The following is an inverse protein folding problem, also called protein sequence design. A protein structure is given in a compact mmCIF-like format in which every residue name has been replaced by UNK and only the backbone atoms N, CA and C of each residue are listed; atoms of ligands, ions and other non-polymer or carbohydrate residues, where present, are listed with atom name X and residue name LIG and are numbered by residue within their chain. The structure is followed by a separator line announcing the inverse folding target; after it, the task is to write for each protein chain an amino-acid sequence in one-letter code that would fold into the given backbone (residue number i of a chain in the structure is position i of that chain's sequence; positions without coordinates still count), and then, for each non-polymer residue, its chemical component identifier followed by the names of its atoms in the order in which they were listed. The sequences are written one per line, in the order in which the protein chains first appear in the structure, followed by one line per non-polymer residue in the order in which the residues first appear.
data_IF_051432606760
#
_entry.id   IF_051432606760
#
_cell.length_a   1.000
_cell.length_b   1.000
_cell.length_c   1.000
_cell.angle_alpha   90.00
_cell.angle_beta   90.00
_cell.angle_gamma   90.00
#
_symmetry.space_group_name_H-M   'P 1'
#
loop_
_entity.id
_entity.type
_entity.pdbx_description
1 polymer ?
#
# COMPACT_ATOMS: atom_id res chain seq x y z
N UNK A 1 48.31 -8.91 22.70
CA UNK A 1 48.02 -8.06 22.72
C UNK A 1 48.00 -7.47 21.20
N UNK A 2 49.31 -6.46 20.80
CA UNK A 2 49.86 -5.68 19.90
C UNK A 2 49.00 -6.91 18.37
N UNK A 3 49.64 -8.12 18.16
CA UNK A 3 49.55 -8.73 17.32
C UNK A 3 47.76 -8.46 16.71
N UNK A 4 46.48 -8.65 18.00
CA UNK A 4 45.34 -8.52 17.43
C UNK A 4 44.74 -7.49 16.80
N UNK A 5 45.18 -6.31 17.49
CA UNK A 5 45.59 -4.79 16.80
C UNK A 5 45.58 -4.71 15.57
N UNK A 6 46.79 -5.11 15.12
CA UNK A 6 47.40 -5.53 13.94
C UNK A 6 46.11 -5.91 12.81
N UNK A 7 45.59 -6.91 13.08
CA UNK A 7 45.02 -7.41 12.24
C UNK A 7 43.59 -7.23 12.00
N UNK A 8 42.87 -6.22 13.30
CA UNK A 8 41.26 -5.93 12.94
C UNK A 8 41.74 -4.08 12.15
N UNK A 9 43.02 -3.85 12.28
CA UNK A 9 43.59 -2.38 11.38
C UNK A 9 43.58 -3.12 10.08
N UNK A 10 44.14 -3.89 9.47
CA UNK A 10 44.15 -4.40 8.03
C UNK A 10 42.90 -4.60 7.61
N UNK A 11 42.24 -4.91 8.16
CA UNK A 11 40.50 -6.13 7.87
C UNK A 11 40.12 -4.38 7.43
N UNK A 12 39.66 -3.35 8.82
CA UNK A 12 39.55 -2.13 8.50
C UNK A 12 39.70 -1.26 7.25
N UNK A 13 41.33 -1.44 7.04
CA UNK A 13 41.36 -0.78 5.44
C UNK A 13 41.30 -1.65 4.69
N UNK A 14 41.30 -2.56 4.45
CA UNK A 14 40.93 -3.81 3.38
C UNK A 14 39.16 -3.60 3.19
N UNK A 15 38.30 -3.38 3.94
CA UNK A 15 37.14 -3.26 4.17
C UNK A 15 37.36 -1.42 3.27
N UNK A 16 37.88 -0.65 3.59
CA UNK A 16 37.24 0.86 3.17
C UNK A 16 38.01 1.09 1.66
N UNK A 17 39.02 -0.10 1.16
CA UNK A 17 39.41 0.28 0.19
C UNK A 17 38.23 -1.04 -0.79
N UNK A 18 37.67 -1.41 -0.37
CA UNK A 18 36.81 -2.34 -1.48
C UNK A 18 35.44 -1.37 -1.47
N UNK A 19 35.08 -0.65 -0.40
CA UNK A 19 33.75 0.27 -0.16
C UNK A 19 34.59 1.24 -1.29
N UNK A 20 35.38 2.32 -1.46
CA UNK A 20 35.98 3.15 -2.46
C UNK A 20 35.95 2.28 -3.49
N UNK A 21 36.06 1.30 -4.13
CA UNK A 21 36.08 1.03 -5.54
C UNK A 21 34.87 0.76 -5.99
N UNK A 22 33.60 0.24 -4.96
CA UNK A 22 32.16 0.05 -5.36
C UNK A 22 31.73 1.56 -5.40
N UNK A 23 32.22 2.62 -4.96
CA UNK A 23 31.69 3.86 -4.75
C UNK A 23 32.64 4.20 -6.62
N UNK A 24 33.43 4.23 -6.49
CA UNK A 24 33.98 4.49 -8.08
C UNK A 24 33.53 3.70 -9.38
N UNK A 25 33.12 2.21 -9.24
CA UNK A 25 32.36 1.73 -10.08
C UNK A 25 30.74 2.12 -10.68
N UNK A 26 30.41 2.48 -9.39
CA UNK A 26 28.79 3.39 -9.42
C UNK A 26 29.35 4.92 -10.16
N UNK A 27 30.02 5.23 -9.87
CA UNK A 27 29.85 6.94 -10.86
C UNK A 27 30.11 6.41 -11.67
N UNK A 28 30.95 5.66 -12.68
CA UNK A 28 31.23 5.45 -14.08
C UNK A 28 29.94 4.46 -14.11
N UNK A 29 29.30 3.58 -13.86
CA UNK A 29 27.90 3.40 -14.81
C UNK A 29 27.36 4.84 -14.67
N UNK A 30 26.96 5.27 -13.57
CA UNK A 30 26.10 6.47 -13.85
C UNK A 30 26.75 7.80 -15.12
N UNK A 31 27.66 7.49 -14.92
CA UNK A 31 28.33 8.58 -16.23
C UNK A 31 27.98 7.66 -17.63
N UNK A 32 28.40 6.70 -17.58
CA UNK A 32 28.04 5.93 -18.89
C UNK A 32 26.71 6.02 -19.50
N UNK A 33 25.79 5.82 -18.09
CA UNK A 33 24.20 6.16 -18.67
C UNK A 33 23.51 7.52 -19.37
N UNK A 34 24.74 8.31 -18.24
CA UNK A 34 24.24 10.28 -18.63
C UNK A 34 24.70 10.28 -20.17
N UNK A 35 25.78 9.48 -20.49
CA UNK A 35 26.69 9.54 -22.31
C UNK A 35 25.23 9.23 -22.73
N UNK A 36 24.75 7.35 -22.42
CA UNK A 36 23.59 6.94 -23.61
C UNK A 36 22.68 7.89 -23.20
N UNK A 37 22.01 8.33 -22.62
CA UNK A 37 20.86 9.06 -22.17
C UNK A 37 21.12 10.24 -23.07
N UNK A 38 22.28 11.27 -23.24
CA UNK A 38 22.64 12.39 -24.07
C UNK A 38 22.90 12.10 -25.67
N UNK A 39 23.01 11.09 -26.12
CA UNK A 39 23.34 10.51 -27.22
C UNK A 39 21.61 10.08 -27.41
N UNK A 40 20.68 9.55 -27.08
CA UNK A 40 19.41 9.75 -27.36
C UNK A 40 18.79 10.75 -27.57
N UNK A 41 19.04 11.68 -26.50
CA UNK A 41 18.26 13.11 -26.90
C UNK A 41 18.97 13.80 -28.61
N UNK A 42 20.08 13.70 -28.40
CA UNK A 42 20.39 14.08 -29.87
C UNK A 42 20.12 13.61 -31.13
N UNK A 43 19.89 12.62 -31.07
CA UNK A 43 18.97 11.46 -32.23
C UNK A 43 17.75 12.04 -32.14
N UNK A 44 16.94 12.38 -31.24
CA UNK A 44 15.65 12.62 -30.84
C UNK A 44 15.58 14.30 -31.85
N UNK A 45 16.57 15.13 -31.52
CA UNK A 45 16.32 16.30 -31.60
C UNK A 45 16.83 16.48 -33.30
N UNK A 46 17.46 15.60 -33.80
CA UNK A 46 17.79 15.53 -35.34
C UNK A 46 16.64 15.05 -35.83
N UNK A 47 15.87 13.92 -35.54
CA UNK A 47 14.84 13.93 -36.16
C UNK A 47 13.68 14.28 -36.33
N UNK A 48 13.68 15.46 -34.95
CA UNK A 48 12.44 16.44 -34.93
C UNK A 48 13.14 17.31 -36.04
N UNK A 49 14.11 17.93 -36.09
CA UNK A 49 14.25 19.19 -36.61
C UNK A 49 14.37 18.65 -38.46
N UNK A 50 14.50 17.40 -38.76
CA UNK A 50 14.93 16.71 -40.09
C UNK A 50 12.66 16.92 -40.55
N UNK A 51 12.40 16.13 -39.53
CA UNK A 51 10.64 16.00 -39.90
C UNK A 51 10.26 17.97 -40.24
N UNK A 52 10.69 18.89 -39.28
CA UNK A 52 10.68 20.52 -39.90
C UNK A 52 10.95 20.91 -41.04
N UNK A 53 11.99 20.32 -41.26
CA UNK A 53 13.06 20.82 -42.94
C UNK A 53 11.95 20.26 -43.63
N UNK A 54 11.93 18.73 -43.63
CA UNK A 54 11.05 17.95 -44.83
C UNK A 54 9.27 19.26 -44.99
N UNK A 55 8.88 20.00 -43.85
CA UNK A 55 7.53 20.55 -43.63
C UNK A 55 7.94 22.01 -44.15
N UNK A 56 8.66 22.47 -44.11
CA UNK A 56 9.22 23.92 -44.45
C UNK A 56 9.65 24.09 -45.57
N UNK A 57 9.60 22.52 -46.32
CA UNK A 57 10.36 22.27 -47.65
C UNK A 57 11.81 23.31 -47.77
N UNK A 58 12.72 22.64 -48.41
CA UNK A 58 14.14 23.27 -48.53
C UNK A 58 14.38 23.01 -49.81
N UNK A 59 13.79 24.75 -50.03
CA UNK A 59 14.83 25.25 -50.71
C UNK A 59 15.99 25.60 -50.25
N UNK A 60 17.39 24.92 -50.14
CA UNK A 60 18.41 25.81 -50.22
C UNK A 60 18.55 26.71 -51.27
N UNK A 61 18.49 27.76 -51.72
CA UNK A 61 18.96 28.58 -52.45
C UNK A 61 19.83 29.52 -51.01
N UNK A 62 21.03 29.41 -51.11
CA UNK A 62 22.33 30.18 -51.23
C UNK A 62 21.61 31.56 -51.96
N UNK A 63 21.40 32.41 -51.16
CA UNK A 63 20.65 34.09 -51.27
C UNK A 63 20.05 34.63 -50.79
N UNK A 64 20.34 35.46 -49.45
CA UNK A 64 19.26 36.47 -49.19
C UNK A 64 18.15 36.82 -50.10
N UNK A 65 17.05 36.59 -49.87
CA UNK A 65 15.64 37.37 -49.93
C UNK A 65 14.62 36.61 -49.37
N UNK A 66 14.00 37.12 -48.45
CA UNK A 66 13.16 36.89 -47.69
C UNK A 66 12.02 36.33 -48.39
N UNK A 67 11.79 35.51 -49.26
CA UNK A 67 10.69 34.94 -49.85
C UNK A 67 9.93 34.49 -49.13
N UNK A 68 9.03 34.51 -47.50
CA UNK A 68 8.27 34.31 -47.25
C UNK A 68 6.85 33.56 -48.18
N UNK A 69 6.92 32.42 -48.08
CA UNK A 69 6.55 31.12 -48.72
C UNK A 69 5.09 31.97 -49.01
N UNK A 70 4.90 31.87 -50.51
CA UNK A 70 4.23 32.47 -51.34
C UNK A 70 2.87 31.17 -51.33
N UNK A 71 2.25 31.50 -50.84
CA UNK A 71 0.64 30.61 -49.87
C UNK A 71 -0.31 30.51 -51.09
N UNK A 72 0.41 29.92 -52.14
CA UNK A 72 -0.28 29.98 -53.68
C UNK A 72 -1.62 28.95 -53.43
N UNK A 73 -1.60 28.49 -52.61
CA UNK A 73 -2.70 27.33 -52.66
C UNK A 73 -3.44 27.52 -51.49
N UNK A 74 -3.79 28.09 -50.48
CA UNK A 74 -4.90 28.29 -49.48
C UNK A 74 -6.40 28.52 -50.27
N UNK A 75 -6.96 27.70 -50.74
CA UNK A 75 -8.08 27.38 -50.77
C UNK A 75 -8.80 28.22 -50.21
N UNK A 76 -9.68 29.21 -50.80
CA UNK A 76 -10.77 30.24 -50.43
C UNK A 76 -11.69 29.40 -49.80
N UNK A 77 -12.19 29.54 -48.23
CA UNK A 77 -13.24 28.71 -47.65
C UNK A 77 -14.28 29.65 -47.41
N UNK A 78 -15.38 29.45 -48.01
CA UNK A 78 -16.96 29.98 -48.14
C UNK A 78 -17.04 30.27 -47.03
N UNK A 79 -18.05 31.15 -46.41
CA UNK A 79 -17.80 32.16 -45.02
C UNK A 79 -18.49 30.97 -44.05
N UNK A 80 -19.63 30.10 -44.80
CA UNK A 80 -20.24 29.01 -44.43
C UNK A 80 -19.77 27.54 -43.62
N UNK A 81 -18.69 28.09 -44.67
CA UNK A 81 -17.65 26.26 -44.44
C UNK A 81 -17.09 26.55 -42.94
N UNK A 82 -16.45 28.33 -43.32
CA UNK A 82 -15.34 28.17 -42.00
C UNK A 82 -16.52 28.50 -40.72
N UNK A 83 -17.34 28.84 -40.59
CA UNK A 83 -18.25 29.14 -39.17
C UNK A 83 -18.55 27.81 -39.10
N UNK A 84 -19.01 26.70 -39.98
CA UNK A 84 -18.84 25.24 -39.27
C UNK A 84 -17.78 24.62 -38.96
N UNK A 85 -16.59 25.18 -39.61
CA UNK A 85 -15.07 24.83 -39.13
C UNK A 85 -14.89 25.04 -37.88
N UNK A 86 -15.05 26.44 -37.40
CA UNK A 86 -14.82 27.06 -36.35
C UNK A 86 -15.90 26.46 -35.14
N UNK A 87 -16.72 25.94 -35.51
CA UNK A 87 -17.80 25.83 -34.23
C UNK A 87 -17.29 24.06 -34.21
N UNK A 88 -16.95 23.43 -35.18
CA UNK A 88 -16.51 21.83 -35.00
C UNK A 88 -14.58 22.13 -34.50
N UNK A 89 -14.18 23.22 -34.65
CA UNK A 89 -12.81 23.43 -33.62
C UNK A 89 -13.24 23.81 -32.14
N UNK A 90 -14.49 24.30 -32.06
CA UNK A 90 -14.75 24.29 -30.42
C UNK A 90 -15.10 22.96 -29.80
N UNK A 91 -16.18 22.51 -30.43
CA UNK A 91 -16.42 20.98 -30.22
C UNK A 91 -14.70 19.89 -29.55
N UNK A 92 -13.77 20.14 -30.67
CA UNK A 92 -13.07 19.19 -30.48
C UNK A 92 -12.23 20.12 -29.85
N UNK A 93 -11.62 20.65 -29.42
CA UNK A 93 -11.14 21.64 -27.83
C UNK A 93 -11.41 21.36 -26.87
N UNK A 94 -13.08 21.20 -26.55
CA UNK A 94 -13.51 20.84 -25.69
C UNK A 94 -13.26 19.58 -25.42
N UNK A 95 -13.63 18.44 -26.27
CA UNK A 95 -13.78 17.29 -26.20
C UNK A 95 -12.19 16.75 -25.85
N UNK A 96 -10.87 17.94 -25.94
CA UNK A 96 -9.11 17.28 -25.93
C UNK A 96 -9.25 17.55 -24.74
N UNK A 97 -10.05 19.03 -24.07
CA UNK A 97 -9.66 19.30 -22.71
C UNK A 97 -10.27 18.49 -21.76
N UNK A 98 -11.38 17.74 -22.00
CA UNK A 98 -12.25 16.25 -21.83
C UNK A 98 -11.39 15.35 -21.41
N UNK A 99 -10.53 14.79 -22.15
CA UNK A 99 -9.62 13.84 -22.39
C UNK A 99 -8.37 14.01 -21.98
N UNK A 100 -7.48 15.32 -21.60
CA UNK A 100 -6.50 15.40 -20.95
C UNK A 100 -6.75 15.31 -19.58
N UNK A 101 -7.95 15.93 -19.08
CA UNK A 101 -8.63 15.97 -17.97
C UNK A 101 -8.80 14.11 -17.05
N UNK A 102 -9.16 13.09 -17.95
CA UNK A 102 -9.42 11.99 -17.94
C UNK A 102 -8.04 11.49 -17.82
N UNK A 103 -7.39 12.17 -18.67
CA UNK A 103 -5.94 10.84 -18.70
C UNK A 103 -4.78 11.40 -17.63
N UNK A 104 -5.31 12.97 -17.02
CA UNK A 104 -4.58 13.03 -15.74
C UNK A 104 -5.30 12.42 -14.45
N UNK A 105 -6.77 12.18 -14.57
CA UNK A 105 -7.00 11.16 -13.31
C UNK A 105 -6.60 9.53 -13.37
N UNK A 106 -6.78 9.24 -14.35
CA UNK A 106 -6.18 8.05 -15.23
C UNK A 106 -4.25 7.34 -14.46
N UNK A 107 -3.97 8.64 -14.74
CA UNK A 107 -2.46 9.07 -14.57
C UNK A 107 -2.00 8.60 -13.10
N UNK A 108 -2.75 9.25 -12.11
CA UNK A 108 -3.17 9.45 -10.49
C UNK A 108 -3.34 7.78 -9.68
N UNK A 109 -4.45 7.65 -10.56
CA UNK A 109 -4.95 5.94 -10.15
C UNK A 109 -3.85 4.97 -10.34
N UNK A 110 -3.20 5.26 -12.04
CA UNK A 110 -2.02 4.50 -11.84
C UNK A 110 -0.85 4.65 -10.53
N UNK A 111 -0.41 5.51 -10.51
CA UNK A 111 0.25 6.29 -9.39
C UNK A 111 -0.53 5.47 -8.23
N UNK A 112 -0.72 5.35 -7.75
CA UNK A 112 -1.84 4.61 -6.62
C UNK A 112 -2.00 3.44 -6.27
N UNK A 113 -1.98 2.56 -7.66
CA UNK A 113 -1.97 1.28 -8.17
C UNK A 113 -1.00 0.54 -7.80
N UNK A 114 0.29 0.99 -8.19
CA UNK A 114 1.88 0.70 -8.23
C UNK A 114 2.37 1.19 -6.43
N UNK A 115 1.94 2.27 -6.11
CA UNK A 115 2.28 2.05 -4.61
C UNK A 115 1.36 1.17 -3.84
N UNK A 116 0.47 0.60 -4.16
CA UNK A 116 -0.13 -0.10 -3.62
C UNK A 116 0.38 -1.72 -3.88
N UNK A 117 0.81 -1.96 -4.78
CA UNK A 117 1.53 -3.50 -5.23
C UNK A 117 3.19 -3.30 -4.42
N UNK A 118 3.59 -1.97 -4.36
CA UNK A 118 4.77 -2.08 -3.55
C UNK A 118 4.66 -2.72 -2.17
N UNK A 119 3.33 -1.83 -1.46
CA UNK A 119 2.96 -2.51 0.27
C UNK A 119 2.79 -3.58 0.25
N UNK A 120 1.86 -4.54 -1.01
CA UNK A 120 1.72 -5.48 -0.47
C UNK A 120 2.80 -6.44 -1.26
N UNK A 121 3.52 -6.37 -1.60
CA UNK A 121 4.62 -7.23 -2.26
C UNK A 121 5.48 -6.99 -0.71
N UNK A 122 5.65 -5.77 0.23
CA UNK A 122 6.36 -6.03 1.12
C UNK A 122 5.89 -6.78 2.25
N UNK A 123 4.40 -6.59 2.26
CA UNK A 123 3.75 -7.53 3.27
C UNK A 123 4.07 -8.75 2.95
N UNK A 124 3.75 -9.12 1.58
CA UNK A 124 4.01 -11.00 1.28
C UNK A 124 5.39 -11.17 1.79
N UNK A 125 6.56 -10.21 1.53
CA UNK A 125 7.96 -10.81 1.92
C UNK A 125 8.02 -11.10 3.68
N UNK A 126 7.16 -10.20 4.31
CA UNK A 126 7.04 -10.48 5.80
C UNK A 126 5.68 -11.66 6.20
N UNK A 127 5.07 -12.07 5.10
CA UNK A 127 4.58 -13.14 6.11
C UNK A 127 5.20 -14.49 5.13
N UNK A 128 6.02 -14.56 4.15
CA UNK A 128 6.78 -15.71 4.09
C UNK A 128 7.85 -16.20 5.23
N UNK A 129 8.82 -14.52 5.56
CA UNK A 129 9.42 -14.64 6.74
C UNK A 129 8.59 -15.36 7.79
N UNK A 130 7.43 -15.07 8.61
CA UNK A 130 6.75 -15.31 9.41
C UNK A 130 6.39 -16.79 9.11
N UNK A 131 6.07 -17.51 8.34
CA UNK A 131 5.48 -18.71 7.57
C UNK A 131 7.15 -19.67 7.95
N UNK A 132 8.33 -19.23 7.27
CA UNK A 132 9.18 -19.96 7.65
C UNK A 132 9.40 -19.74 9.52
N UNK A 133 9.39 -18.89 10.21
CA UNK A 133 9.54 -19.10 11.37
C UNK A 133 8.79 -19.91 12.08
N UNK A 134 7.23 -20.21 11.66
CA UNK A 134 6.83 -21.09 12.31
C UNK A 134 7.05 -22.47 11.77
N UNK A 135 7.77 -22.35 10.71
CA UNK A 135 8.07 -24.05 10.54
C UNK A 135 9.16 -24.30 11.36
N UNK A 136 9.89 -23.62 11.41
CA UNK A 136 11.25 -23.89 12.18
C UNK A 136 11.13 -24.26 13.74
N UNK A 137 9.81 -23.57 14.19
CA UNK A 137 9.36 -23.72 15.86
C UNK A 137 8.56 -24.99 15.75
N UNK A 138 7.61 -25.18 14.63
CA UNK A 138 6.96 -26.55 14.63
C UNK A 138 8.27 -27.59 14.33
N UNK A 139 9.16 -27.57 13.50
CA UNK A 139 10.51 -28.68 13.75
C UNK A 139 10.63 -28.41 15.22
N UNK A 140 11.37 -28.10 15.75
CA UNK A 140 11.91 -27.83 17.46
C UNK A 140 10.87 -28.13 18.32
N UNK A 141 9.25 -27.79 18.38
CA UNK A 141 8.39 -28.81 18.91
C UNK A 141 8.83 -29.96 18.69
N UNK A 142 8.30 -30.61 17.88
CA UNK A 142 8.57 -31.97 17.07
C UNK A 142 10.14 -32.89 17.52
N UNK A 143 11.06 -32.53 18.01
CA UNK A 143 12.43 -32.96 18.35
C UNK A 143 11.87 -32.89 19.87
N UNK A 144 11.89 -31.78 20.64
CA UNK A 144 11.35 -31.88 21.85
C UNK A 144 10.25 -33.11 22.15
N UNK A 145 9.21 -32.82 21.28
CA UNK A 145 8.02 -34.25 21.84
C UNK A 145 9.02 -35.41 21.42
N UNK A 146 9.84 -35.69 20.82
CA UNK A 146 10.55 -36.97 20.63
C UNK A 146 11.23 -37.22 22.35
N UNK A 147 12.46 -35.80 22.17
CA UNK A 147 13.14 -36.31 23.04
C UNK A 147 12.20 -36.66 24.42
N UNK A 148 11.08 -36.32 24.88
CA UNK A 148 10.33 -36.20 25.60
C UNK A 148 10.06 -37.79 25.89
N UNK A 149 9.34 -38.27 24.76
CA UNK A 149 8.99 -39.78 24.71
C UNK A 149 10.26 -40.55 24.88
N UNK A 150 11.31 -40.26 24.59
CA UNK A 150 12.50 -41.18 24.62
C UNK A 150 12.61 -40.68 26.21
N UNK A 151 13.14 -40.16 26.83
CA UNK A 151 13.35 -39.66 27.94
C UNK A 151 12.32 -40.41 29.15
N UNK A 152 11.18 -40.50 28.78
CA UNK A 152 9.66 -40.87 29.55
C UNK A 152 9.89 -42.42 29.92
N UNK A 153 10.55 -43.16 28.18
CA UNK A 153 11.02 -44.78 28.49
C UNK A 153 11.74 -45.05 29.03
N UNK A 154 12.86 -44.44 29.32
CA UNK A 154 13.95 -44.40 30.09
C UNK A 154 13.70 -44.36 31.50
N UNK A 155 13.24 -43.68 31.87
CA UNK A 155 12.61 -43.52 32.88
C UNK A 155 11.77 -44.96 33.40
N UNK A 156 11.17 -45.16 32.59
CA UNK A 156 10.01 -46.25 33.08
C UNK A 156 10.75 -47.53 33.33
N UNK A 157 11.88 -47.55 32.39
CA UNK A 157 12.78 -48.69 32.42
C UNK A 157 13.95 -48.77 33.60
N UNK A 158 13.77 -47.71 34.14
CA UNK A 158 15.16 -47.17 35.57
C UNK A 158 13.91 -47.64 36.47
N UNK A 159 12.79 -47.71 36.57
CA UNK A 159 12.19 -48.04 37.86
C UNK A 159 11.67 -49.47 37.82
N UNK A 160 11.28 -49.52 36.58
CA UNK A 160 11.37 -51.63 35.95
C UNK A 160 12.49 -52.02 36.67
N UNK A 161 13.49 -52.10 36.58
CA UNK A 161 14.52 -52.35 37.15
C UNK A 161 15.16 -52.06 38.48
N UNK A 162 14.45 -50.73 39.20
CA UNK A 162 14.84 -50.70 40.98
C UNK A 162 13.71 -51.88 41.35
N UNK A 163 12.48 -51.92 40.84
CA UNK A 163 11.25 -52.45 41.28
C UNK A 163 11.37 -53.93 41.59
N UNK A 164 12.33 -54.66 40.57
CA UNK A 164 12.90 -55.61 40.44
C UNK A 164 13.85 -56.28 41.18
N UNK A 165 14.91 -54.96 41.63
CA UNK A 165 15.77 -55.50 42.39
C UNK A 165 15.62 -55.22 44.29
N UNK A 166 14.57 -54.71 44.57
CA UNK A 166 13.66 -55.00 45.77
C UNK A 166 12.49 -55.62 46.18
N UNK A 167 12.44 -56.22 44.89
CA UNK A 167 11.72 -57.65 45.23
C UNK A 167 12.79 -58.80 45.14
N UNK A 168 13.83 -58.98 45.29
CA UNK A 168 14.68 -59.63 45.61
C UNK A 168 15.14 -60.21 47.13
N UNK A 169 14.98 -58.52 47.97
CA UNK A 169 15.59 -58.62 49.08
C UNK A 169 14.33 -58.93 50.31
N UNK A 170 13.07 -58.98 49.76
CA UNK A 170 11.92 -59.23 50.61
C UNK A 170 11.69 -60.91 51.12
N UNK A 171 11.54 -61.05 52.60
CA UNK A 171 11.17 -62.60 52.79
C UNK A 171 10.15 -62.89 52.67
N UNK A 172 10.19 -64.53 51.88
CA UNK A 172 9.28 -64.94 51.06
C UNK A 172 8.07 -64.91 51.99
N UNK A 173 8.26 -64.85 53.45
CA UNK A 173 6.66 -64.62 53.99
C UNK A 173 5.56 -63.97 53.64
N UNK A 174 6.30 -62.76 53.77
CA UNK A 174 5.65 -61.42 53.51
C UNK A 174 4.89 -61.30 52.23
N UNK A 175 5.94 -62.14 50.65
CA UNK A 175 5.23 -62.02 49.86
C UNK A 175 4.14 -62.70 49.38
N UNK A 176 3.64 -63.74 50.35
CA UNK A 176 2.53 -64.09 49.64
C UNK A 176 1.12 -63.66 50.44
N UNK A 177 1.77 -62.99 51.52
CA UNK A 177 0.26 -62.37 51.80
C UNK A 177 0.14 -61.11 51.52
N UNK A 178 1.12 -60.01 50.95
CA UNK A 178 0.76 -59.04 50.01
C UNK A 178 0.49 -59.39 48.75
N UNK A 179 0.61 -60.58 48.15
CA UNK A 179 -0.21 -61.31 46.44
C UNK A 179 -1.61 -61.47 46.75
N UNK A 180 -2.01 -61.86 48.04
CA UNK A 180 -3.33 -61.96 48.54
C UNK A 180 -4.28 -61.19 48.68
N UNK A 181 -3.54 -60.21 49.33
CA UNK A 181 -4.42 -58.62 49.40
C UNK A 181 -4.62 -58.34 47.92
N UNK A 182 -3.50 -58.13 46.78
CA UNK A 182 -4.03 -57.00 45.66
C UNK A 182 -4.50 -58.40 44.89
N UNK A 183 -4.73 -59.37 45.14
CA UNK A 183 -6.16 -60.35 44.29
C UNK A 183 -7.20 -59.53 44.48
N UNK A 184 -8.26 -59.15 45.47
CA UNK A 184 -9.33 -59.15 45.67
C UNK A 184 -10.16 -57.44 45.71
N UNK A 185 -8.94 -56.49 45.47
CA UNK A 185 -9.44 -55.34 44.57
C UNK A 185 -9.43 -55.53 43.25
N UNK A 186 -10.67 -56.44 42.40
CA UNK A 186 -11.03 -56.60 41.40
C UNK A 186 -11.53 -55.07 40.65
N UNK A 187 -10.14 -54.70 39.85
CA UNK A 187 -9.95 -53.21 39.43
C UNK A 187 -11.41 -52.62 38.54
N UNK A 188 -12.45 -51.68 39.21
CA UNK A 188 -13.13 -51.16 38.75
C UNK A 188 -12.76 -50.92 37.07
N UNK A 189 -13.43 -50.69 36.35
CA UNK A 189 -13.29 -50.96 35.08
C UNK A 189 -12.34 -49.12 35.05
N UNK A 190 -11.24 -49.27 34.18
CA UNK A 190 -10.89 -47.61 34.27
C UNK A 190 -11.83 -47.44 33.25
N UNK A 191 -12.67 -46.43 33.36
CA UNK A 191 -13.57 -45.77 32.42
C UNK A 191 -13.05 -45.10 31.62
N UNK A 192 -12.46 -45.22 30.61
CA UNK A 192 -12.17 -44.82 29.68
C UNK A 192 -12.26 -43.21 29.42
N UNK A 193 -11.21 -42.39 29.31
CA UNK A 193 -10.88 -41.06 29.74
C UNK A 193 -11.48 -40.35 28.43
N UNK A 194 -12.84 -39.80 29.14
CA UNK A 194 -13.88 -39.64 28.22
C UNK A 194 -13.30 -38.39 27.42
N UNK A 195 -12.75 -39.05 25.87
CA UNK A 195 -11.95 -38.12 24.90
C UNK A 195 -13.50 -37.28 24.76
N UNK A 196 -13.78 -36.33 25.01
CA UNK A 196 -14.64 -35.06 24.81
C UNK A 196 -13.99 -34.94 23.17
N UNK A 197 -14.76 -36.04 22.81
CA UNK A 197 -15.32 -35.66 20.75
C UNK A 197 -16.00 -34.68 20.72
N UNK A 198 -15.55 -33.64 20.51
CA UNK A 198 -16.32 -32.99 19.69
C UNK A 198 -16.40 -31.70 20.72
N UNK A 199 -14.38 -30.39 20.39
CA UNK A 199 -15.39 -29.21 19.80
C UNK A 199 -15.34 -29.46 18.39
N UNK A 200 -16.33 -29.57 18.12
CA UNK A 200 -17.11 -29.42 16.87
C UNK A 200 -17.33 -28.07 16.79
N UNK A 201 -15.97 -27.41 15.76
CA UNK A 201 -16.06 -26.13 15.81
C UNK A 201 -17.19 -25.75 14.59
N UNK A 202 -18.43 -25.38 15.34
CA UNK A 202 -19.40 -24.97 14.44
C UNK A 202 -19.15 -24.64 13.09
N UNK A 203 -19.63 -25.40 12.18
CA UNK A 203 -19.25 -25.02 10.67
C UNK A 203 -19.48 -23.23 10.38
N UNK A 204 -18.71 -22.84 10.42
CA UNK A 204 -18.84 -21.32 9.99
C UNK A 204 -19.49 -21.25 8.61
N UNK A 205 -20.71 -21.07 9.10
CA UNK A 205 -21.54 -20.88 8.23
C UNK A 205 -20.94 -19.43 7.29
N UNK A 206 -20.38 -20.01 5.98
CA UNK A 206 -20.07 -18.09 5.58
C UNK A 206 -21.23 -17.66 5.83
N UNK A 207 -20.64 -16.24 6.25
CA UNK A 207 -21.84 -15.61 6.92
C UNK A 207 -21.16 -14.82 5.47
N UNK A 208 -22.90 -15.21 4.53
CA UNK A 208 -22.63 -13.68 3.11
C UNK A 208 -23.63 -12.56 3.82
N UNK A 209 -21.58 -11.66 3.77
CA UNK A 209 -22.09 -10.57 3.72
C UNK A 209 -23.31 -10.62 2.49
N UNK A 210 -24.04 -10.75 3.21
CA UNK A 210 -25.63 -9.81 2.39
C UNK A 210 -25.08 -8.25 2.55
N UNK A 211 -23.83 -7.37 2.04
CA UNK A 211 -23.75 -6.41 1.73
C UNK A 211 -25.39 -6.09 1.67
N UNK A 212 -25.67 -5.09 2.60
CA UNK A 212 -26.62 -3.88 2.90
C UNK A 212 -26.55 -3.00 1.45
N UNK A 213 -27.11 -3.79 0.82
CA UNK A 213 -27.85 -2.30 -0.36
C UNK A 213 -28.56 -1.76 0.09
N UNK A 214 -27.83 -0.08 0.66
CA UNK A 214 -28.69 0.44 1.41
C UNK A 214 -30.62 0.78 0.55
N UNK A 215 -30.98 0.85 0.81
CA UNK A 215 -32.59 0.95 0.08
C UNK A 215 -31.96 2.27 -0.43
N UNK A 216 -31.97 1.57 -2.16
CA UNK A 216 -32.04 3.22 -2.69
C UNK A 216 -33.51 3.93 -2.37
N UNK A 217 -33.52 5.18 -2.14
CA UNK A 217 -34.51 6.32 -1.95
C UNK A 217 -35.22 5.92 -3.01
N UNK A 218 -36.50 5.79 -3.16
CA UNK A 218 -37.35 5.92 -4.00
C UNK A 218 -38.30 7.59 -4.10
N UNK A 219 -37.29 8.11 -4.36
CA UNK A 219 -37.91 9.37 -4.88
C UNK A 219 -39.85 9.50 -5.32
N UNK A 220 -40.25 9.98 -4.21
CA UNK A 220 -41.83 10.13 -4.66
C UNK A 220 -41.59 11.55 -4.55
N UNK A 221 -41.64 11.59 -6.13
CA UNK A 221 -42.26 12.71 -6.66
C UNK A 221 -43.83 13.02 -6.16
N UNK A 222 -44.00 14.55 -5.78
CA UNK A 222 -45.67 14.58 -5.60
C UNK A 222 -45.71 15.29 -6.83
N UNK A 223 -47.00 14.55 -7.09
CA UNK A 223 -47.81 15.16 -8.63
C UNK A 223 -48.23 16.32 -7.53
N UNK A 224 -48.54 17.46 -7.96
CA UNK A 224 -49.34 18.82 -7.72
C UNK A 224 -48.53 20.04 -7.47
N UNK A 225 -48.88 21.07 -8.60
CA UNK A 225 -48.37 22.16 -8.32
C UNK A 225 -48.69 22.78 -10.06
N UNK A 226 -49.92 22.21 -10.60
CA UNK A 226 -50.87 23.14 -11.72
C UNK A 226 -51.37 24.91 -10.95
N UNK A 227 -50.54 25.72 -11.11
CA UNK A 227 -51.15 27.00 -11.10
C UNK A 227 -50.38 28.26 -11.24
N UNK A 228 -50.38 29.07 -11.92
CA UNK A 228 -50.36 30.16 -12.54
C UNK A 228 -49.51 31.22 -11.54
N UNK A 229 -48.05 32.23 -12.92
CA UNK A 229 -48.19 32.56 -13.85
C UNK A 229 -46.86 32.84 -13.85
N UNK A 230 -46.95 33.42 -15.44
CA UNK A 230 -45.44 34.19 -16.01
C UNK A 230 -45.75 35.20 -15.66
N UNK A 231 -44.73 36.24 -15.26
CA UNK A 231 -44.22 37.37 -15.85
C UNK A 231 -42.95 38.30 -14.94
N UNK A 232 -41.56 38.17 -15.82
CA UNK A 232 -40.79 39.26 -15.63
C UNK A 232 -39.90 39.54 -14.77
N UNK A 233 -38.69 39.73 -14.43
CA UNK A 233 -37.73 40.57 -14.34
C UNK A 233 -36.86 40.57 -13.16
N UNK A 234 -35.53 41.07 -13.31
CA UNK A 234 -34.20 41.38 -12.76
C UNK A 234 -33.70 40.73 -11.84
N UNK A 235 -32.93 40.12 -12.05
CA UNK A 235 -31.36 40.27 -11.36
C UNK A 235 -31.31 40.20 -9.75
N UNK A 236 -31.06 39.33 -9.35
CA UNK A 236 -30.38 39.55 -7.92
C UNK A 236 -29.79 37.67 -7.46
N UNK A 237 -28.08 38.02 -7.84
CA UNK A 237 -27.16 37.33 -6.97
C UNK A 237 -27.63 35.84 -6.46
N UNK A 238 -27.44 34.85 -7.75
CA UNK A 238 -27.12 33.26 -7.23
C UNK A 238 -25.45 33.26 -6.45
N UNK A 239 -25.73 33.36 -5.39
CA UNK A 239 -24.36 32.60 -4.72
C UNK A 239 -24.79 31.51 -4.06
N UNK A 240 -24.21 30.44 -4.21
CA UNK A 240 -23.64 29.14 -2.81
C UNK A 240 -24.40 27.92 -3.52
N UNK A 241 -24.30 26.94 -4.46
CA UNK A 241 -24.42 25.82 -4.81
C UNK A 241 -23.09 25.40 -5.53
N UNK A 242 -22.73 24.66 -4.65
CA UNK A 242 -21.83 23.45 -5.82
C UNK A 242 -20.97 23.90 -6.16
N UNK A 243 -19.54 24.47 -5.75
CA UNK A 243 -18.09 24.10 -6.13
C UNK A 243 -17.68 22.47 -4.82
N UNK A 244 -17.92 21.69 -5.16
CA UNK A 244 -17.05 20.81 -4.87
C UNK A 244 -16.15 20.68 -5.60
N UNK A 245 -14.97 21.80 -5.29
CA UNK A 245 -13.49 21.75 -5.50
C UNK A 245 -12.64 20.62 -5.59
N UNK A 246 -12.58 19.59 -5.89
CA UNK A 246 -11.57 18.22 -5.38
C UNK A 246 -10.44 18.79 -5.50
N UNK A 247 -9.73 20.38 -5.50
CA UNK A 247 -8.23 20.46 -5.28
C UNK A 247 -7.62 20.12 -3.94
N UNK A 248 -6.94 19.75 -4.02
CA UNK A 248 -5.66 19.23 -2.42
C UNK A 248 -5.56 20.78 -1.93
N UNK A 249 -6.20 21.84 -1.77
CA UNK A 249 -6.38 22.63 -0.31
C UNK A 249 -5.88 22.47 0.42
N UNK A 250 -5.05 21.16 0.90
CA UNK A 250 -4.84 20.84 2.19
C UNK A 250 -4.15 21.14 2.81
N UNK A 251 -4.35 22.57 3.38
CA UNK A 251 -3.41 23.23 4.92
C UNK A 251 -2.42 24.59 4.09
N UNK A 252 -3.56 25.84 3.71
CA UNK A 252 -3.55 26.63 3.39
C UNK A 252 -3.53 27.84 4.75
N UNK A 253 -2.41 28.50 5.67
CA UNK A 253 -3.24 29.24 6.40
C UNK A 253 -4.15 30.54 6.18
N UNK A 254 -5.26 30.47 6.55
CA UNK A 254 -6.45 31.37 5.88
C UNK A 254 -5.96 33.19 6.44
N UNK A 255 -4.82 33.50 6.96
CA UNK A 255 -4.68 34.18 7.13
C UNK A 255 -3.17 34.95 6.76
N UNK A 256 -2.12 34.71 6.84
CA UNK A 256 -0.99 34.59 6.33
C UNK A 256 -0.63 33.92 4.96
N UNK A 257 -1.75 33.14 4.69
CA UNK A 257 -1.58 32.39 3.02
C UNK A 257 -0.66 31.38 2.85
N UNK A 258 0.09 30.88 4.28
CA UNK A 258 1.49 29.91 4.38
C UNK A 258 1.27 28.32 3.78
N UNK A 259 1.77 28.33 2.83
CA UNK A 259 1.56 26.82 2.01
C UNK A 259 2.17 25.12 3.02
N UNK A 260 3.74 26.06 3.81
CA UNK A 260 4.80 25.31 4.11
C UNK A 260 4.13 24.38 5.13
N UNK A 261 3.96 22.86 4.71
CA UNK A 261 3.39 22.02 5.87
C UNK A 261 4.28 22.28 7.35
N UNK A 262 5.60 22.04 7.13
CA UNK A 262 6.64 22.48 8.33
C UNK A 262 6.25 23.60 9.27
N UNK A 263 5.44 24.47 9.01
CA UNK A 263 5.34 25.35 9.46
C UNK A 263 3.86 25.36 9.93
N UNK A 264 3.03 24.15 9.58
CA UNK A 264 1.53 23.88 9.94
C UNK A 264 1.10 22.76 10.78
N UNK A 265 0.98 23.07 12.65
CA UNK A 265 0.81 21.85 13.41
C UNK A 265 -0.54 21.17 13.34
N UNK A 266 -0.92 20.39 13.44
CA UNK A 266 -1.95 19.74 13.64
C UNK A 266 -2.24 19.01 15.23
N UNK A 267 -3.58 19.76 15.90
CA UNK A 267 -3.72 18.98 17.07
C UNK A 267 -5.29 18.53 17.14
N UNK A 268 -5.98 18.07 18.12
CA UNK A 268 -7.05 17.59 18.52
C UNK A 268 -7.69 18.67 18.74
N UNK A 269 -8.99 18.86 17.98
CA UNK A 269 -9.91 20.09 18.93
C UNK A 269 -10.55 19.43 20.27
N UNK A 270 -10.81 19.32 21.33
CA UNK A 270 -11.17 19.08 22.04
C UNK A 270 -12.64 19.39 22.47
N UNK A 271 -12.78 20.54 21.55
CA UNK A 271 -14.29 21.12 21.97
C UNK A 271 -15.26 20.46 20.78
N UNK A 272 -14.61 19.89 19.75
CA UNK A 272 -15.30 19.06 18.49
C UNK A 272 -15.03 17.76 18.84
N UNK A 273 -16.10 17.49 19.54
CA UNK A 273 -15.99 15.56 19.50
C UNK A 273 -17.08 14.92 18.20
N UNK A 274 -16.44 14.02 17.82
CA UNK A 274 -16.92 13.59 15.91
C UNK A 274 -17.91 12.40 16.34
N UNK A 275 -17.11 11.65 17.85
CA UNK A 275 -17.49 10.78 17.89
C UNK A 275 -17.05 10.65 19.58
N UNK A 276 -18.56 9.77 20.86
CA UNK A 276 -18.40 9.59 21.89
C UNK A 276 -17.63 8.30 22.33
N UNK A 277 -17.84 7.26 22.01
CA UNK A 277 -17.14 6.07 22.29
C UNK A 277 -16.63 5.43 20.84
N UNK A 278 -15.65 4.78 20.74
CA UNK A 278 -14.35 5.32 21.20
C UNK A 278 -14.39 7.46 20.97
N UNK A 279 -13.69 7.58 21.81
CA UNK A 279 -14.01 9.32 22.14
C UNK A 279 -12.89 9.78 21.36
N UNK A 280 -13.67 10.01 19.90
CA UNK A 280 -13.04 10.70 18.63
C UNK A 280 -12.74 12.21 18.65
N UNK A 281 -11.89 13.24 18.62
CA UNK A 281 -11.64 14.49 18.91
C UNK A 281 -11.51 15.08 17.02
N UNK A 282 -11.96 16.22 16.78
CA UNK A 282 -11.94 16.68 15.55
C UNK A 282 -10.32 17.28 15.53
N UNK A 283 -10.17 17.91 14.35
CA UNK A 283 -8.86 18.22 13.95
C UNK A 283 -8.83 20.01 13.90
N UNK A 284 -7.57 20.09 14.16
CA UNK A 284 -7.42 21.70 14.51
C UNK A 284 -5.75 22.04 14.22
N UNK A 285 -5.64 23.11 13.36
CA UNK A 285 -4.75 23.75 12.57
C UNK A 285 -4.17 25.10 13.33
N UNK A 286 -2.67 24.56 13.26
CA UNK A 286 -2.32 26.56 13.99
C UNK A 286 -1.05 26.26 13.10
N UNK A 287 -0.87 27.72 12.57
CA UNK A 287 0.31 27.87 11.99
C UNK A 287 1.40 29.04 12.97
N UNK A 288 2.69 28.26 12.51
CA UNK A 288 3.81 28.69 13.04
C UNK A 288 3.81 30.28 12.70
N UNK A 289 3.75 31.15 11.66
CA UNK A 289 4.30 32.30 11.57
C UNK A 289 3.38 33.56 12.32
N UNK A 290 2.01 32.94 12.01
CA UNK A 290 1.07 34.18 12.61
C UNK A 290 -0.08 33.42 13.63
N UNK A 291 -0.15 32.39 13.80
CA UNK A 291 -0.47 31.73 15.25
C UNK A 291 -1.98 31.52 15.04
N UNK A 292 -2.47 31.93 14.20
CA UNK A 292 -4.02 31.89 13.40
C UNK A 292 -4.07 30.50 13.75
N UNK A 293 -5.44 30.03 14.35
CA UNK A 293 -6.18 28.56 14.42
C UNK A 293 -6.91 28.31 13.80
N UNK A 294 -7.49 27.13 12.89
CA UNK A 294 -8.42 26.75 12.04
C UNK A 294 -8.73 25.23 12.06
N UNK A 295 -9.99 25.26 11.82
CA UNK A 295 -10.61 23.74 11.72
C UNK A 295 -10.35 23.31 10.37
#
# INVERSE_FOLDING_TARGET
MKIVLSFKLIKLKLEKMDTERKEQNEDSKIQEKNREDLASYQELLKKELNSIRNLVGSESTENNATKVSTITSAKVISPVEYEKLKEENRTLRFKNNSLTSANSVLKNENRLLRENIETLKLENSNRTELENEITRLKEVIFNLEKERLEIGAKEIEKISKEEELYNQDLPVDISNEVKTLFKSKEPAEPSTPQIHKGFTVPPIKPKKFKRKTTPKPEEKIPEDFNSIPSEDSTTFSELDSEKIIEETVRRKCPTCLNTNKKFIREFNDKSNILMQYPRIYGKKYKCGICRTEWK
#
